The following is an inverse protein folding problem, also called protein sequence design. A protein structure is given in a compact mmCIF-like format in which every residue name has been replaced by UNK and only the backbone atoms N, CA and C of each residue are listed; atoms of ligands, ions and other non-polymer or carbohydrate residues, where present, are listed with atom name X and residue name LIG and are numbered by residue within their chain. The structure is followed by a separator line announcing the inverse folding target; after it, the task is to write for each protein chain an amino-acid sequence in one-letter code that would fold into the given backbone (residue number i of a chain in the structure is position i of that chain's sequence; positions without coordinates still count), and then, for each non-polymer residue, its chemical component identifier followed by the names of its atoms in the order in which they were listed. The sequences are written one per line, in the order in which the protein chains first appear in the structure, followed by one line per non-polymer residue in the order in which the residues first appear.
data_IF_870296531982
#
_entry.id   IF_870296531982
#
_cell.length_a   1.000
_cell.length_b   1.000
_cell.length_c   1.000
_cell.angle_alpha   90.00
_cell.angle_beta   90.00
_cell.angle_gamma   90.00
#
_symmetry.space_group_name_H-M   'P 1'
#
loop_
_entity.id
_entity.type
_entity.pdbx_description
1 polymer ?
#
# COMPACT_ATOMS: atom_id res chain seq x y z
N UNK A 1 0.15 16.30 13.86
CA UNK A 1 1.26 15.35 12.92
C UNK A 1 0.88 14.68 12.77
N UNK A 2 0.52 13.70 11.27
CA UNK A 2 0.12 12.77 11.00
C UNK A 2 1.25 11.78 11.15
N UNK A 3 0.81 10.06 11.87
CA UNK A 3 1.83 9.18 12.10
C UNK A 3 2.87 9.25 11.20
N UNK A 4 4.19 8.68 11.54
CA UNK A 4 5.32 8.57 10.78
C UNK A 4 5.02 7.43 10.02
N UNK A 5 4.99 7.19 8.56
CA UNK A 5 4.52 6.46 7.64
C UNK A 5 5.79 6.33 6.86
N UNK A 6 5.56 4.81 6.27
CA UNK A 6 7.13 4.40 5.31
C UNK A 6 6.48 5.38 3.84
N UNK A 7 7.96 5.55 3.12
CA UNK A 7 7.57 6.30 1.92
C UNK A 7 6.91 5.59 0.68
N UNK A 8 7.32 4.29 0.78
CA UNK A 8 5.63 3.48 -0.12
C UNK A 8 4.20 3.49 0.25
N UNK A 9 3.81 3.39 1.75
CA UNK A 9 2.59 4.40 1.92
C UNK A 9 2.11 5.84 1.79
N UNK A 10 2.92 6.10 2.17
CA UNK A 10 2.82 7.76 1.20
C UNK A 10 2.33 7.53 -0.11
N UNK A 11 3.64 6.99 -1.01
CA UNK A 11 3.21 7.58 -2.60
C UNK A 11 1.62 6.63 -2.60
N UNK A 12 1.61 5.33 -1.88
CA UNK A 12 -0.16 4.76 -2.26
C UNK A 12 -1.02 5.87 -1.54
N UNK A 13 -1.18 6.64 -0.64
CA UNK A 13 -1.87 7.48 0.17
C UNK A 13 -1.84 8.52 -0.92
N UNK A 14 -0.80 8.82 -1.60
CA UNK A 14 -0.83 10.35 -2.64
C UNK A 14 -1.62 9.89 -3.91
N UNK A 15 -1.29 8.26 -4.55
CA UNK A 15 -1.80 8.33 -5.65
C UNK A 15 -3.62 8.27 -5.51
N UNK A 16 -4.39 7.38 -4.06
CA UNK A 16 -5.30 7.40 -4.01
C UNK A 16 -5.92 8.14 -3.73
N UNK A 17 -5.56 9.55 -3.46
CA UNK A 17 -6.06 10.73 -3.65
C UNK A 17 -6.08 11.20 -4.89
N UNK A 18 -4.89 11.52 -5.89
CA UNK A 18 -5.04 11.96 -6.99
C UNK A 18 -5.77 11.20 -7.68
N UNK A 19 -6.43 9.74 -7.83
CA UNK A 19 -7.01 9.50 -8.21
C UNK A 19 -8.66 9.06 -8.19
N UNK A 20 -8.88 10.35 -6.85
CA UNK A 20 -10.46 10.47 -6.50
C UNK A 20 -10.63 11.78 -7.20
N UNK A 21 -10.81 12.07 -8.41
CA UNK A 21 -11.27 13.50 -8.71
C UNK A 21 -12.71 13.04 -9.76
N UNK A 22 -13.35 13.89 -9.57
CA UNK A 22 -14.41 13.90 -11.01
C UNK A 22 -13.62 14.14 -12.39
N UNK A 23 -14.43 14.07 -13.12
CA UNK A 23 -13.95 13.73 -14.78
C UNK A 23 -14.26 15.01 -15.04
N UNK A 24 -12.84 15.47 -16.48
CA UNK A 24 -12.79 16.46 -16.82
C UNK A 24 -13.82 16.65 -17.86
N UNK A 25 -14.23 17.92 -18.18
CA UNK A 25 -15.82 18.63 -19.11
C UNK A 25 -15.35 17.96 -20.32
N UNK A 26 -13.68 17.80 -20.96
CA UNK A 26 -13.60 17.77 -22.62
C UNK A 26 -13.61 16.22 -23.00
N UNK A 27 -13.79 15.05 -21.44
CA UNK A 27 -14.10 14.21 -21.66
C UNK A 27 -15.12 13.67 -22.06
N UNK A 28 -16.18 14.60 -21.17
CA UNK A 28 -17.55 14.59 -21.39
C UNK A 28 -18.18 14.65 -22.94
N UNK A 29 -17.34 15.69 -23.91
CA UNK A 29 -17.75 16.99 -24.92
C UNK A 29 -17.30 15.55 -26.19
N UNK A 30 -16.13 14.40 -25.59
CA UNK A 30 -16.02 13.70 -26.85
C UNK A 30 -17.29 12.50 -27.53
N UNK A 31 -17.14 12.70 -28.89
CA UNK A 31 -18.26 12.27 -29.47
C UNK A 31 -17.96 10.79 -29.13
N UNK A 32 -19.33 9.69 -29.46
CA UNK A 32 -19.29 8.50 -29.16
C UNK A 32 -18.93 7.93 -27.77
N UNK A 33 -18.61 9.01 -26.92
CA UNK A 33 -18.16 8.78 -25.31
C UNK A 33 -19.37 8.75 -24.40
N UNK A 34 -19.48 7.40 -23.78
CA UNK A 34 -20.71 7.24 -23.04
C UNK A 34 -20.60 7.39 -21.62
N UNK A 35 -19.11 8.10 -20.95
CA UNK A 35 -18.91 8.06 -19.58
C UNK A 35 -19.29 9.11 -19.06
N UNK A 36 -19.95 9.44 -17.83
CA UNK A 36 -20.77 10.27 -17.81
C UNK A 36 -19.75 10.60 -15.97
N UNK A 37 -19.64 9.98 -15.06
CA UNK A 37 -19.20 10.01 -14.28
C UNK A 37 -17.77 8.78 -13.57
N UNK A 38 -17.05 8.80 -12.65
CA UNK A 38 -15.83 8.71 -12.47
C UNK A 38 -16.34 6.93 -11.35
N UNK A 39 -17.10 6.14 -11.89
CA UNK A 39 -17.25 4.94 -10.98
C UNK A 39 -16.60 4.26 -10.03
N UNK A 40 -15.49 4.61 -9.90
CA UNK A 40 -14.55 4.45 -9.08
C UNK A 40 -14.05 5.30 -7.78
N UNK A 41 -14.52 6.38 -8.13
CA UNK A 41 -14.87 7.69 -6.78
C UNK A 41 -14.93 7.35 -5.69
N UNK A 42 -14.42 7.21 -4.42
CA UNK A 42 -14.23 6.37 -3.30
C UNK A 42 -15.10 7.72 -2.10
N UNK A 43 -15.80 7.65 -1.56
CA UNK A 43 -16.30 8.60 0.03
C UNK A 43 -15.23 7.73 1.27
N UNK A 44 -14.66 8.88 1.87
CA UNK A 44 -13.79 7.95 2.84
C UNK A 44 -14.62 7.84 3.94
N UNK A 45 -15.46 8.05 4.67
CA UNK A 45 -16.22 7.28 5.00
C UNK A 45 -16.97 5.97 4.59
N UNK A 46 -17.12 5.77 3.31
CA UNK A 46 -18.26 4.94 3.11
C UNK A 46 -17.30 3.24 2.62
N UNK A 47 -15.97 4.10 2.46
CA UNK A 47 -15.15 1.95 1.93
C UNK A 47 -13.63 3.24 2.61
N UNK A 48 -12.98 1.70 3.39
CA UNK A 48 -12.02 2.43 3.89
C UNK A 48 -10.69 1.59 2.64
N UNK A 49 -9.52 2.32 3.21
CA UNK A 49 -8.22 2.13 2.04
C UNK A 49 -7.46 0.71 2.62
N UNK A 50 -7.50 -0.21 1.68
CA UNK A 50 -7.13 -1.91 2.52
C UNK A 50 -5.41 -1.11 2.47
N UNK A 51 -4.44 -1.30 3.27
CA UNK A 51 -3.11 -0.84 3.40
C UNK A 51 -2.25 -2.12 3.79
N UNK A 52 -3.35 -3.47 4.47
CA UNK A 52 -2.65 -4.63 4.96
C UNK A 52 -1.85 -5.09 3.92
N UNK A 53 -2.02 -5.59 2.69
CA UNK A 53 -1.26 -6.16 1.74
C UNK A 53 -0.10 -5.22 1.55
N UNK A 54 0.49 -4.25 1.23
CA UNK A 54 1.40 -3.39 1.52
C UNK A 54 2.35 -3.55 2.61
N UNK A 55 1.29 -3.82 4.27
CA UNK A 55 2.97 -4.47 5.46
C UNK A 55 3.20 -5.73 5.13
N UNK A 56 2.68 -6.41 4.93
CA UNK A 56 2.95 -7.90 4.83
C UNK A 56 4.18 -8.61 4.12
N UNK A 57 4.50 -7.76 3.37
CA UNK A 57 6.08 -7.96 2.71
C UNK A 57 7.32 -7.45 3.69
N UNK A 58 6.71 -6.29 4.11
CA UNK A 58 7.82 -5.94 5.63
C UNK A 58 8.01 -7.05 6.42
N UNK A 59 6.72 -7.15 6.71
CA UNK A 59 6.64 -8.44 8.56
C UNK A 59 7.37 -9.59 7.63
N UNK A 60 6.79 -10.28 7.11
CA UNK A 60 7.46 -11.33 6.31
C UNK A 60 9.09 -11.38 6.60
N UNK A 61 9.69 -9.87 5.46
CA UNK A 61 11.28 -10.09 5.37
C UNK A 61 11.49 -9.56 6.95
N UNK A 62 11.25 -9.25 7.92
CA UNK A 62 11.35 -9.10 9.20
C UNK A 62 11.87 -10.04 10.36
N UNK A 63 10.47 -11.00 9.83
CA UNK A 63 10.31 -12.38 10.32
C UNK A 63 11.03 -13.17 10.08
N UNK A 64 11.64 -13.60 9.02
CA UNK A 64 12.71 -14.26 8.47
C UNK A 64 13.60 -13.58 8.57
N UNK A 65 14.24 -12.68 8.58
CA UNK A 65 15.76 -12.13 9.67
C UNK A 65 16.01 -12.26 10.77
N UNK A 66 14.83 -12.46 11.83
CA UNK A 66 15.03 -12.60 13.02
C UNK A 66 15.15 -14.37 13.26
N UNK A 67 14.59 -15.25 11.94
CA UNK A 67 14.42 -16.55 12.26
C UNK A 67 16.38 -16.86 12.10
N UNK A 68 16.40 -16.06 10.73
CA UNK A 68 18.01 -16.78 10.38
C UNK A 68 18.69 -16.27 11.28
N UNK A 69 18.85 -15.24 11.95
CA UNK A 69 19.80 -14.44 13.35
C UNK A 69 19.85 -15.72 14.36
N UNK A 70 18.63 -16.29 14.78
CA UNK A 70 18.59 -16.92 15.67
C UNK A 70 18.89 -18.60 15.39
N UNK A 71 18.89 -19.29 14.13
CA UNK A 71 19.03 -19.80 13.77
C UNK A 71 20.89 -20.23 13.44
N UNK A 72 20.90 -19.07 13.16
CA UNK A 72 23.08 -18.71 12.99
C UNK A 72 23.03 -18.58 14.37
N UNK A 73 22.76 -18.14 15.50
CA UNK A 73 23.36 -18.38 17.03
C UNK A 73 23.35 -19.17 17.91
N UNK A 74 22.36 -20.69 17.30
CA UNK A 74 22.11 -21.33 17.63
C UNK A 74 23.22 -22.56 16.81
N UNK A 75 23.46 -22.52 16.03
CA UNK A 75 24.55 -23.39 15.02
C UNK A 75 26.06 -22.82 15.98
N UNK A 76 26.18 -21.71 15.87
CA UNK A 76 27.38 -21.23 16.78
C UNK A 76 28.05 -22.02 17.70
N UNK A 77 27.16 -21.80 18.52
CA UNK A 77 27.22 -22.40 20.31
C UNK A 77 27.30 -24.27 19.93
N UNK A 78 26.50 -25.22 18.88
CA UNK A 78 26.76 -26.32 19.21
C UNK A 78 28.61 -26.93 18.74
N UNK A 79 28.71 -26.16 18.05
CA UNK A 79 30.16 -26.23 17.47
C UNK A 79 31.42 -26.20 18.21
N UNK A 80 31.15 -25.23 19.58
CA UNK A 80 31.92 -24.32 20.61
C UNK A 80 32.31 -25.22 22.06
N UNK A 81 31.30 -26.83 21.88
CA UNK A 81 31.71 -27.78 23.07
C UNK A 81 32.77 -28.86 22.38
#
# INVERSE_FOLDING_TARGET
MSSHKTSRINRFLAKKQKQNHSIPQWIWMKTGNKIRYNSKRRHWRGTKLGLQGITQETAHTSMLHEVHVLVSYHSVNITTT
#
